data_IF_627113337397
#
_entry.id   IF_627113337397
#
_cell.length_a   1.000
_cell.length_b   1.000
_cell.length_c   1.000
_cell.angle_alpha   90.00
_cell.angle_beta   90.00
_cell.angle_gamma   90.00
#
_symmetry.space_group_name_H-M   'P 1'
#
loop_
_entity.id
_entity.type
_entity.pdbx_description
1 polymer ?
#
# COMPACT_ATOMS: atom_id res chain seq x y z
N UNK A 1 7.07 19.34 12.53
CA UNK A 1 6.51 19.51 11.69
C UNK A 1 6.64 18.80 10.67
N UNK A 2 5.70 18.21 9.56
CA UNK A 2 6.20 17.01 8.63
C UNK A 2 6.57 17.70 7.70
N UNK A 3 7.50 16.67 7.10
CA UNK A 3 7.80 17.15 5.90
C UNK A 3 7.05 17.29 4.25
N UNK A 4 7.67 17.53 3.68
CA UNK A 4 6.77 17.54 2.34
C UNK A 4 7.43 16.27 1.48
N UNK A 5 6.60 15.63 1.44
CA UNK A 5 6.75 14.24 1.02
C UNK A 5 6.57 14.44 -0.81
N UNK A 6 7.19 13.45 -1.42
CA UNK A 6 7.09 13.30 -3.12
C UNK A 6 6.74 11.60 -3.30
N UNK A 7 6.29 10.96 -4.46
CA UNK A 7 5.95 10.37 -5.03
C UNK A 7 6.58 10.21 -6.25
N UNK A 8 7.27 8.94 -6.36
CA UNK A 8 8.53 8.40 -7.69
C UNK A 8 7.96 6.79 -7.77
N UNK A 9 7.54 6.60 -9.37
CA UNK A 9 7.53 5.07 -9.43
C UNK A 9 8.87 4.29 -9.14
N UNK A 10 8.49 3.38 -8.34
CA UNK A 10 9.69 2.53 -7.64
C UNK A 10 10.70 2.17 -8.25
N UNK A 11 11.88 2.14 -7.89
CA UNK A 11 13.65 2.18 -8.55
C UNK A 11 13.96 1.42 -8.05
N UNK A 12 14.76 0.26 -8.65
CA UNK A 12 15.67 -0.31 -7.35
C UNK A 12 16.69 0.21 -6.79
N UNK A 13 16.90 1.12 -6.74
CA UNK A 13 18.00 2.09 -5.65
C UNK A 13 17.30 2.01 -4.29
N UNK A 14 16.19 1.93 -4.52
CA UNK A 14 15.36 1.69 -2.86
C UNK A 14 15.26 0.47 -2.16
N UNK A 15 16.15 -0.34 -3.00
CA UNK A 15 15.76 -2.31 -2.31
C UNK A 15 16.53 -2.79 -1.21
N UNK A 16 17.25 -1.96 -0.80
CA UNK A 16 17.77 -2.11 0.53
C UNK A 16 17.34 -1.58 1.47
N UNK A 17 16.76 -0.49 1.16
CA UNK A 17 15.99 0.60 2.61
C UNK A 17 14.13 -0.47 2.22
N UNK A 18 13.84 -1.02 1.25
CA UNK A 18 12.85 -1.22 1.22
C UNK A 18 12.68 -3.03 2.14
N UNK A 19 13.94 -3.71 1.85
CA UNK A 19 14.01 -4.71 2.24
C UNK A 19 14.67 -4.57 4.24
N UNK A 20 15.07 -3.58 4.67
CA UNK A 20 15.53 -3.31 6.22
C UNK A 20 14.34 -2.89 6.53
N UNK A 21 13.82 -2.05 5.97
CA UNK A 21 12.35 -0.87 6.85
C UNK A 21 10.89 -2.04 6.87
N UNK A 22 11.04 -2.88 5.81
CA UNK A 22 9.83 -4.06 5.89
C UNK A 22 9.86 -5.56 6.60
N UNK A 23 10.13 -4.79 8.10
CA UNK A 23 10.42 -5.92 8.87
C UNK A 23 8.54 -6.29 9.67
N UNK A 24 9.76 -7.12 10.47
CA UNK A 24 8.35 -7.99 11.55
C UNK A 24 7.20 -6.77 12.26
N UNK A 25 7.68 -5.32 12.56
CA UNK A 25 6.73 -4.39 12.79
C UNK A 25 5.76 -3.86 11.75
N UNK A 26 6.17 -3.97 10.40
CA UNK A 26 5.46 -3.30 9.67
C UNK A 26 4.62 -4.51 9.29
N UNK A 27 4.89 -5.76 9.38
CA UNK A 27 4.17 -6.83 8.31
C UNK A 27 2.96 -7.56 9.93
N UNK A 28 3.44 -7.21 10.93
CA UNK A 28 2.68 -7.68 12.32
C UNK A 28 1.15 -7.94 12.02
N UNK A 29 0.40 -7.30 11.14
CA UNK A 29 -0.79 -7.40 10.81
C UNK A 29 -0.93 -6.96 9.15
N UNK A 30 -0.37 -7.48 8.21
CA UNK A 30 -0.10 -7.42 6.79
C UNK A 30 0.68 -8.59 6.27
N UNK A 31 0.12 -8.91 4.97
CA UNK A 31 0.77 -10.01 4.12
C UNK A 31 1.50 -9.40 3.22
N UNK A 32 2.96 -9.74 2.78
CA UNK A 32 3.56 -10.96 2.82
C UNK A 32 4.20 -10.96 4.03
N UNK A 33 5.10 -11.71 4.88
CA UNK A 33 5.98 -11.71 5.70
C UNK A 33 7.16 -10.93 5.18
N UNK A 34 8.11 -11.07 6.69
CA UNK A 34 9.52 -9.70 5.79
C UNK A 34 10.25 -10.87 5.16
N UNK A 35 10.97 -10.51 4.47
CA UNK A 35 11.71 -11.19 3.94
C UNK A 35 12.67 -12.03 4.23
N UNK A 36 13.00 -12.92 3.86
CA UNK A 36 14.10 -13.72 4.67
C UNK A 36 15.70 -13.18 3.80
N UNK A 37 15.76 -12.87 2.86
CA UNK A 37 17.27 -11.99 2.45
C UNK A 37 16.85 -11.42 1.40
N UNK A 38 17.78 -10.87 0.93
CA UNK A 38 17.60 -9.25 0.04
C UNK A 38 17.25 -9.88 -1.27
N UNK A 39 17.39 -11.22 -1.79
CA UNK A 39 17.20 -11.92 -3.11
C UNK A 39 15.72 -12.11 -3.00
N UNK A 40 15.31 -12.13 -2.11
CA UNK A 40 13.73 -12.22 -1.91
C UNK A 40 13.13 -11.35 -2.50
N UNK A 41 13.22 -10.02 -1.64
CA UNK A 41 13.35 -8.61 -2.12
C UNK A 41 13.56 -8.37 -3.33
N UNK A 42 14.88 -8.47 -3.69
CA UNK A 42 14.79 -8.22 -5.33
C UNK A 42 13.93 -8.83 -6.08
N UNK A 43 13.27 -10.01 -6.31
CA UNK A 43 12.65 -11.00 -6.81
C UNK A 43 11.19 -10.52 -6.91
N UNK A 44 10.73 -10.11 -5.72
CA UNK A 44 9.04 -9.66 -5.67
C UNK A 44 8.98 -8.23 -6.19
N UNK A 45 10.06 -7.40 -5.66
CA UNK A 45 9.60 -5.87 -6.60
C UNK A 45 10.46 -6.34 -7.98
N UNK A 46 11.08 -6.46 -8.36
CA UNK A 46 11.18 -6.64 -9.83
C UNK A 46 10.17 -7.58 -10.76
N UNK A 47 9.52 -8.19 -9.79
CA UNK A 47 8.14 -8.82 -10.70
C UNK A 47 6.65 -7.76 -10.42
N UNK A 48 7.31 -6.82 -9.29
CA UNK A 48 5.83 -5.43 -9.37
C UNK A 48 6.67 -4.50 -10.71
N UNK A 49 7.46 -4.51 -10.72
CA UNK A 49 8.47 -3.38 -12.07
C UNK A 49 8.10 -4.03 -13.12
N UNK A 50 8.06 -5.61 -13.52
CA UNK A 50 7.58 -5.95 -14.56
C UNK A 50 6.19 -5.88 -14.56
N UNK A 51 5.61 -6.16 -13.92
CA UNK A 51 4.22 -5.74 -14.26
C UNK A 51 3.49 -4.32 -14.07
N UNK A 52 4.46 -2.66 -13.52
CA UNK A 52 4.07 -1.67 -14.07
C UNK A 52 4.40 -1.83 -14.91
N UNK A 53 5.15 -2.26 -16.11
CA UNK A 53 5.61 -2.09 -17.50
C UNK A 53 4.44 -3.00 -18.45
N UNK A 54 3.89 -3.81 -17.80
CA UNK A 54 2.40 -3.79 -18.11
C UNK A 54 1.18 -3.09 -17.65
N UNK A 55 1.56 -2.65 -17.20
CA UNK A 55 0.23 -1.32 -16.81
C UNK A 55 -0.91 -2.31 -15.52
N UNK A 56 -0.72 -3.26 -15.12
CA UNK A 56 -0.93 -4.48 -14.44
C UNK A 56 -1.29 -3.83 -12.73
N UNK A 57 0.09 -3.37 -12.33
CA UNK A 57 -0.02 -2.77 -10.85
C UNK A 57 1.13 -1.59 -11.12
N UNK A 58 0.41 -0.71 -10.19
CA UNK A 58 1.19 0.60 -9.75
C UNK A 58 2.16 0.39 -8.41
N UNK A 59 2.82 0.57 -8.48
CA UNK A 59 3.83 0.95 -7.24
C UNK A 59 4.59 2.01 -7.40
N UNK A 60 4.50 2.89 -5.95
CA UNK A 60 5.46 4.05 -5.80
C UNK A 60 6.18 4.27 -4.43
N UNK A 61 7.14 4.70 -5.08
CA UNK A 61 8.12 5.39 -3.22
C UNK A 61 7.45 6.30 -3.06
N UNK A 62 7.42 6.41 -1.54
CA UNK A 62 7.15 7.48 -1.14
C UNK A 62 8.51 8.18 -0.17
N UNK A 63 8.94 9.32 -0.33
CA UNK A 63 10.24 9.94 -0.44
C UNK A 63 10.11 11.20 0.31
N UNK A 64 10.84 11.65 0.93
CA UNK A 64 10.95 12.75 1.74
C UNK A 64 11.32 13.51 1.02
N UNK A 65 11.75 15.05 1.71
CA UNK A 65 12.63 16.15 0.85
C UNK A 65 13.80 15.98 1.04
N UNK A 66 14.37 15.47 1.03
CA UNK A 66 15.81 14.68 1.31
C UNK A 66 16.32 13.85 0.88
N UNK A 67 15.10 13.02 -0.23
CA UNK A 67 15.20 12.48 -1.35
C UNK A 67 15.26 10.61 -0.38
N UNK A 68 14.86 10.63 0.81
CA UNK A 68 15.34 9.69 1.51
C UNK A 68 13.87 8.57 1.48
N UNK A 69 13.87 7.42 1.46
CA UNK A 69 12.73 6.55 1.27
C UNK A 69 12.32 6.02 2.65
N UNK A 70 10.80 6.70 2.81
CA UNK A 70 10.23 6.55 3.80
C UNK A 70 9.00 5.48 3.74
N UNK A 71 8.48 4.82 2.65
CA UNK A 71 7.75 3.91 2.31
C UNK A 71 7.19 3.95 0.85
N UNK A 72 6.33 2.98 1.35
CA UNK A 72 5.66 2.46 -0.30
C UNK A 72 3.89 2.48 -0.37
N UNK A 73 3.41 2.98 -1.89
CA UNK A 73 2.03 2.59 -2.34
C UNK A 73 1.66 1.98 -3.49
N UNK A 74 1.11 0.99 -2.94
CA UNK A 74 1.01 0.14 -4.43
C UNK A 74 -0.73 0.04 -4.78
N UNK A 75 -0.90 -0.48 -6.01
CA UNK A 75 -2.04 -0.71 -6.40
C UNK A 75 -2.41 -1.62 -7.38
N UNK A 76 -2.98 -3.31 -7.26
CA UNK A 76 -1.99 -4.17 -8.13
C UNK A 76 -3.87 -4.72 -8.62
N UNK A 77 -3.58 -5.80 -9.86
CA UNK A 77 -4.93 -5.83 -10.43
C UNK A 77 -5.47 -4.55 -11.38
N UNK A 78 -4.50 -4.00 -11.96
CA UNK A 78 -4.96 -2.53 -12.75
C UNK A 78 -5.92 -3.47 -13.63
N UNK A 79 -5.94 -4.40 -14.39
CA UNK A 79 -6.70 -4.94 -15.08
C UNK A 79 -7.81 -5.00 -14.78
N UNK A 80 -8.14 -4.88 -13.30
CA UNK A 80 -9.69 -5.84 -13.30
C UNK A 80 -10.40 -4.21 -12.52
N UNK A 81 -11.70 -4.34 -12.82
CA UNK A 81 -12.26 -2.90 -12.24
C UNK A 81 -11.90 -2.55 -10.78
N UNK A 82 -11.82 -3.21 -9.99
CA UNK A 82 -11.66 -2.89 -8.67
C UNK A 82 -10.10 -3.33 -7.90
N UNK A 83 -8.87 -2.99 -8.81
CA UNK A 83 -7.50 -3.17 -8.23
C UNK A 83 -7.42 -2.80 -6.37
N UNK A 84 -6.70 -3.45 -5.99
CA UNK A 84 -6.19 -3.47 -4.79
C UNK A 84 -5.20 -2.41 -4.15
N UNK A 85 -5.43 -1.67 -3.08
CA UNK A 85 -4.42 -0.99 -2.61
C UNK A 85 -3.43 -1.20 -1.32
N UNK A 86 -2.22 -1.13 -1.24
CA UNK A 86 -1.97 -1.23 -0.32
C UNK A 86 -1.13 -0.23 -0.27
N UNK A 87 -0.22 0.08 1.46
CA UNK A 87 0.95 1.14 1.62
C UNK A 87 1.47 0.73 3.03
N UNK A 88 2.81 1.09 2.89
CA UNK A 88 3.23 1.40 4.30
C UNK A 88 4.38 2.38 4.20
N UNK A 89 4.47 2.73 5.48
CA UNK A 89 5.59 3.58 6.59
C UNK A 89 6.86 3.21 7.00
N UNK A 90 7.87 4.06 6.71
CA UNK A 90 8.83 3.15 7.89
C UNK A 90 7.92 3.42 9.18
N UNK A 91 8.81 2.75 10.30
CA UNK A 91 8.09 2.75 11.51
C UNK A 91 8.18 4.31 12.28
N UNK A 92 9.67 4.19 12.21
CA UNK A 92 9.95 6.21 12.52
C UNK A 92 9.46 7.32 11.61
N UNK A 93 8.90 7.36 10.82
CA UNK A 93 7.77 7.98 10.04
C UNK A 93 6.52 7.85 10.10
N UNK A 94 5.75 7.20 11.08
CA UNK A 94 4.89 7.04 10.95
C UNK A 94 3.92 8.05 12.20
N UNK A 95 2.64 8.22 11.66
CA UNK A 95 2.08 9.29 12.03
C UNK A 95 2.13 11.37 11.83
N UNK A 96 2.61 11.03 10.87
CA UNK A 96 2.63 12.02 10.16
C UNK A 96 2.19 12.29 8.81
N UNK A 97 0.78 11.47 8.82
CA UNK A 97 0.39 12.03 7.72
C UNK A 97 0.79 11.23 6.19
N UNK A 98 1.75 10.52 5.89
CA UNK A 98 2.45 10.14 4.96
C UNK A 98 1.31 9.16 4.34
N UNK A 99 1.00 7.85 5.06
CA UNK A 99 0.19 7.40 4.45
C UNK A 99 -1.35 7.44 3.71
N UNK A 100 -1.81 8.59 4.45
CA UNK A 100 -2.78 9.48 3.68
C UNK A 100 -2.48 10.16 2.67
N UNK A 101 -1.58 11.00 2.43
CA UNK A 101 -1.05 11.17 1.32
C UNK A 101 -0.63 10.21 0.11
N UNK A 102 -0.40 9.16 0.61
CA UNK A 102 -0.03 8.27 -0.56
C UNK A 102 -1.09 7.56 -0.72
N UNK A 103 -2.33 6.99 0.05
CA UNK A 103 -2.99 6.59 -0.76
C UNK A 103 -4.13 7.37 -1.51
N UNK A 104 -4.36 9.10 -1.31
CA UNK A 104 -5.03 10.02 -2.31
C UNK A 104 -3.83 10.09 -3.40
N UNK A 105 -2.78 10.25 -3.75
CA UNK A 105 -2.20 10.22 -4.06
C UNK A 105 -2.05 9.12 -5.57
N UNK A 106 -2.16 7.77 -5.27
CA UNK A 106 -2.42 6.59 -5.78
C UNK A 106 -3.37 6.51 -6.39
N UNK A 107 -4.40 6.95 -5.50
CA UNK A 107 -6.25 7.09 -6.11
C UNK A 107 -6.69 8.14 -6.63
N UNK A 108 -6.02 9.24 -6.97
CA UNK A 108 -5.95 10.43 -7.68
C UNK A 108 -5.50 9.79 -9.22
N UNK A 109 -4.01 9.27 -9.41
CA UNK A 109 -3.39 9.01 -10.38
C UNK A 109 -4.11 7.83 -11.52
N UNK A 110 -5.00 6.80 -10.61
CA UNK A 110 -5.58 5.61 -10.97
C UNK A 110 -7.04 6.27 -11.90
N UNK A 111 -7.47 7.11 -10.59
CA UNK A 111 -8.95 7.70 -11.60
C UNK A 111 -8.44 8.71 -12.49
N UNK A 112 -7.28 9.71 -12.57
CA UNK A 112 -6.85 10.36 -13.65
C UNK A 112 -6.26 9.75 -14.75
N UNK A 113 -5.82 8.75 -14.58
CA UNK A 113 -5.06 8.01 -15.55
C UNK A 113 -6.04 7.03 -16.42
N UNK A 114 -6.34 6.11 -15.42
CA UNK A 114 -7.02 5.10 -16.02
C UNK A 114 -8.47 4.91 -15.81
N UNK A 115 -8.99 5.87 -15.18
CA UNK A 115 -10.42 6.23 -14.85
C UNK A 115 -11.08 5.05 -14.17
N UNK A 116 -10.38 4.71 -12.89
CA UNK A 116 -10.49 3.97 -12.39
C UNK A 116 -11.71 4.57 -11.16
N UNK A 117 -12.59 3.96 -10.94
CA UNK A 117 -13.53 4.41 -9.78
C UNK A 117 -13.45 3.36 -8.13
N UNK A 118 -13.73 2.04 -8.27
CA UNK A 118 -13.72 1.66 -7.18
C UNK A 118 -12.29 0.76 -7.15
N UNK A 119 -11.81 0.75 -5.55
CA UNK A 119 -10.79 0.16 -5.62
C UNK A 119 -11.17 -0.62 -3.85
N UNK A 120 -10.39 -1.86 -3.96
CA UNK A 120 -10.20 -2.89 -2.80
C UNK A 120 -9.44 -2.90 -1.95
N UNK A 121 -9.40 -2.15 -0.69
CA UNK A 121 -8.56 -1.96 0.38
C UNK A 121 -8.55 -3.25 2.02
N UNK A 122 -7.46 -3.89 2.14
CA UNK A 122 -7.99 -5.11 3.10
C UNK A 122 -7.25 -4.80 4.25
N UNK A 123 -7.51 -4.87 5.37
CA UNK A 123 -6.20 -4.98 6.82
C UNK A 123 -7.11 -5.77 7.63
N UNK A 124 -6.09 -5.73 8.55
CA UNK A 124 -6.73 -6.90 9.69
C UNK A 124 -7.21 -6.01 10.45
N UNK A 125 -8.11 -6.70 11.30
CA UNK A 125 -9.59 -5.80 12.27
C UNK A 125 -8.49 -4.96 13.24
N UNK A 126 -7.30 -5.68 13.96
CA UNK A 126 -6.29 -4.99 14.54
C UNK A 126 -5.67 -4.05 14.83
N UNK A 127 -5.17 -3.97 13.06
CA UNK A 127 -4.33 -2.63 12.66
C UNK A 127 -5.27 -1.28 12.94
N UNK A 128 -4.93 -0.70 13.84
CA UNK A 128 -5.66 0.35 14.13
C UNK A 128 -5.44 1.53 12.99
N UNK A 129 -4.07 1.44 12.65
CA UNK A 129 -3.66 2.42 11.70
C UNK A 129 -4.08 2.54 10.19
N UNK A 130 -4.00 1.30 9.75
CA UNK A 130 -5.03 0.78 8.80
C UNK A 130 -6.37 1.31 9.31
N UNK A 131 -7.00 1.24 9.62
CA UNK A 131 -8.43 1.28 10.07
C UNK A 131 -9.10 2.89 9.87
N UNK A 132 -8.05 3.49 10.59
CA UNK A 132 -8.02 5.52 10.40
C UNK A 132 -7.70 5.58 9.55
N UNK A 133 -6.65 5.25 8.50
CA UNK A 133 -6.64 5.35 6.84
C UNK A 133 -7.91 5.07 6.33
N UNK A 134 -8.52 4.03 6.26
CA UNK A 134 -10.26 3.78 5.92
C UNK A 134 -10.95 5.02 6.15
N UNK A 135 -11.11 5.19 7.55
CA UNK A 135 -12.09 5.95 7.88
C UNK A 135 -11.89 7.72 7.42
N UNK A 136 -10.88 7.91 7.43
CA UNK A 136 -10.16 9.29 6.48
C UNK A 136 -10.88 8.88 4.85
N UNK A 137 -10.71 8.32 4.82
CA UNK A 137 -10.71 8.02 2.95
C UNK A 137 -12.33 8.06 3.12
N UNK A 138 -13.35 8.08 4.14
CA UNK A 138 -14.79 8.23 3.89
C UNK A 138 -15.11 9.44 3.47
N UNK A 139 -14.19 10.89 3.36
CA UNK A 139 -14.82 12.00 2.94
C UNK A 139 -14.79 11.74 1.46
N UNK A 140 -14.24 11.07 0.69
CA UNK A 140 -14.31 11.32 -0.76
C UNK A 140 -14.83 9.90 -1.32
N UNK A 141 -15.28 8.69 -1.06
CA UNK A 141 -15.35 7.76 -1.11
C UNK A 141 -16.34 7.20 -0.29
N UNK A 142 -17.37 6.05 -0.91
CA UNK A 142 -18.72 5.39 -0.41
C UNK A 142 -17.38 4.17 0.10
N UNK A 143 -17.84 3.42 1.28
CA UNK A 143 -17.26 2.43 1.63
C UNK A 143 -18.14 1.60 2.21
N UNK A 144 -18.09 0.07 1.92
CA UNK A 144 -18.78 -1.26 1.71
C UNK A 144 -17.85 -2.00 2.14
N UNK A 145 -17.64 -2.37 3.68
CA UNK A 145 -17.14 -3.14 4.33
C UNK A 145 -17.86 -4.43 4.43
N UNK A 146 -16.89 -5.51 3.71
CA UNK A 146 -17.33 -6.81 3.96
C UNK A 146 -16.87 -7.79 4.88
N UNK A 147 -17.06 -9.02 4.79
CA UNK A 147 -16.88 -10.01 6.27
C UNK A 147 -15.44 -10.49 5.88
N UNK A 148 -15.10 -10.35 7.36
CA UNK A 148 -13.68 -11.25 7.86
C UNK A 148 -13.73 -12.03 7.24
N UNK A 149 -12.02 -12.70 6.90
CA UNK A 149 -11.29 -13.74 6.31
C UNK A 149 -10.60 -13.98 7.29
N UNK A 150 -10.03 -14.94 7.37
CA UNK A 150 -9.37 -15.73 8.40
C UNK A 150 -7.89 -15.98 7.54
N UNK A 151 -6.61 -15.82 7.49
CA UNK A 151 -5.68 -16.25 6.71
C UNK A 151 -4.14 -15.83 7.69
N UNK A 152 -3.75 -17.48 6.81
CA UNK A 152 -2.43 -17.76 7.47
C UNK A 152 -1.07 -17.70 6.69
N UNK A 153 -0.36 -17.16 6.90
CA UNK A 153 0.86 -16.69 6.33
C UNK A 153 2.04 -17.96 5.97
N UNK A 154 3.10 -17.66 5.40
CA UNK A 154 3.93 -18.59 5.31
C UNK A 154 4.52 -18.95 6.81
N UNK A 155 4.73 -18.00 7.54
CA UNK A 155 5.36 -18.23 8.39
C UNK A 155 4.74 -18.77 9.79
N UNK A 156 3.62 -18.89 9.48
CA UNK A 156 2.42 -19.60 10.06
C UNK A 156 1.69 -18.45 11.02
N UNK A 157 1.96 -17.13 10.74
CA UNK A 157 1.50 -15.46 11.26
C UNK A 157 -0.43 -15.80 10.61
N UNK A 158 -0.63 -15.72 11.95
CA UNK A 158 -2.67 -15.68 12.06
C UNK A 158 -3.29 -14.34 11.73
N UNK A 159 -3.24 -14.01 10.39
CA UNK A 159 -4.49 -12.62 10.33
C UNK A 159 -5.69 -13.05 10.15
N UNK A 160 -6.93 -11.80 10.43
CA UNK A 160 -7.93 -11.51 10.65
C UNK A 160 -8.42 -10.29 9.48
N UNK A 161 -8.48 -10.99 8.47
CA UNK A 161 -8.64 -9.83 7.48
C UNK A 161 -10.18 -9.36 6.99
N UNK A 162 -10.23 -7.88 7.42
CA UNK A 162 -12.10 -7.52 6.73
C UNK A 162 -11.30 -6.08 5.05
N UNK A 163 -12.15 -7.14 4.43
CA UNK A 163 -12.21 -6.21 2.64
C UNK A 163 -13.01 -5.11 2.81
N UNK A 164 -12.73 -4.19 2.12
CA UNK A 164 -13.65 -2.60 1.72
C UNK A 164 -13.54 -2.41 0.69
N UNK A 165 -14.53 -2.04 -0.16
CA UNK A 165 -14.41 -1.51 -1.51
C UNK A 165 -14.89 -0.14 -1.37
N UNK A 166 -13.88 0.74 -2.19
CA UNK A 166 -14.03 2.23 -2.18
C UNK A 166 -15.05 2.69 -3.08
N UNK A 167 -15.80 3.39 -3.10
CA UNK A 167 -16.72 4.12 -4.54
C UNK A 167 -15.94 5.22 -4.20
N UNK A 168 -15.69 5.98 -5.29
CA UNK A 168 -15.36 7.14 -5.51
C UNK A 168 -16.39 8.03 -5.64
N UNK A 169 -16.89 9.07 -5.15
CA UNK A 169 -18.16 9.59 -4.73
C UNK A 169 -18.38 10.80 -5.82
N UNK A 170 -19.73 10.73 -6.28
CA UNK A 170 -19.66 11.48 -7.64
C UNK A 170 -20.48 11.28 -8.80
N UNK A 171 -20.15 9.36 -8.51
CA UNK A 171 -20.12 8.97 -9.55
C UNK A 171 -21.35 8.24 -9.62
#
# INVERSE_FOLDING_TARGET
MARKIRFFPFDMKYLEDYYKYFDEKITKYQWPDPFVNIEDARNLLQGFLDDMGKEETLIFSIVDDEERFVGSVEMHGMTEDCPELGVWVIESEQGKGYAFEALKYILDYAYERYGKIEFFYEADVRNIGSNKLLAKLSDGYEIETLETEEFVTDSGKELKLQGNVLRRKGF
#
